data_IF_292638082886
#
_entry.id   IF_292638082886
#
_cell.length_a   1.000
_cell.length_b   1.000
_cell.length_c   1.000
_cell.angle_alpha   90.00
_cell.angle_beta   90.00
_cell.angle_gamma   90.00
#
_symmetry.space_group_name_H-M   'P 1'
#
loop_
_entity.id
_entity.type
_entity.pdbx_description
1 polymer ?
#
# COMPACT_ATOMS: atom_id res chain seq x y z
N UNK A 1 2.31 51.77 -41.55
CA UNK A 1 1.40 52.21 -40.36
C UNK A 1 1.79 50.83 -39.63
N UNK A 2 2.12 50.91 -38.22
CA UNK A 2 2.29 49.78 -37.23
C UNK A 2 1.13 50.15 -36.08
N UNK A 3 -0.25 49.22 -36.41
CA UNK A 3 -1.12 48.85 -35.11
C UNK A 3 -0.54 48.05 -33.90
N UNK A 4 -0.77 48.95 -33.25
CA UNK A 4 -0.40 47.81 -31.66
C UNK A 4 -1.87 47.61 -31.06
N UNK A 5 -2.19 46.49 -30.97
CA UNK A 5 -3.21 46.05 -30.29
C UNK A 5 -2.81 45.72 -29.13
N UNK A 6 -3.84 46.49 -28.40
CA UNK A 6 -3.61 46.15 -26.52
C UNK A 6 -4.95 45.36 -25.94
N UNK A 7 -4.65 44.18 -25.93
CA UNK A 7 -6.43 43.55 -25.10
C UNK A 7 -6.07 43.88 -23.76
N UNK A 8 -6.87 44.81 -23.70
CA UNK A 8 -7.25 44.98 -21.82
C UNK A 8 -7.84 44.16 -21.26
N UNK A 9 -7.25 43.60 -19.88
CA UNK A 9 -7.96 42.69 -18.67
C UNK A 9 -7.56 41.21 -19.54
N UNK A 10 -6.16 41.17 -19.95
CA UNK A 10 -5.47 39.83 -20.17
C UNK A 10 -4.94 39.11 -19.52
N UNK A 11 -4.37 40.06 -18.61
CA UNK A 11 -3.86 39.65 -17.27
C UNK A 11 -4.30 38.71 -16.40
N UNK A 12 -5.94 39.57 -15.73
CA UNK A 12 -6.60 39.62 -14.64
C UNK A 12 -6.96 38.39 -15.78
N UNK A 13 -7.90 37.42 -16.41
CA UNK A 13 -7.96 36.59 -17.08
C UNK A 13 -7.00 35.61 -17.03
N UNK A 14 -5.68 35.89 -17.32
CA UNK A 14 -4.96 34.75 -17.35
C UNK A 14 -4.59 34.49 -16.00
N UNK A 15 -4.60 35.28 -15.39
CA UNK A 15 -4.83 34.91 -13.54
C UNK A 15 -5.66 34.42 -13.12
N UNK A 16 -6.92 34.40 -13.48
CA UNK A 16 -8.16 33.57 -13.40
C UNK A 16 -7.91 32.11 -13.52
N UNK A 17 -7.41 31.97 -15.05
CA UNK A 17 -7.35 30.47 -15.27
C UNK A 17 -6.47 29.96 -14.52
N UNK A 18 -5.14 30.15 -14.28
CA UNK A 18 -4.08 29.79 -13.20
C UNK A 18 -4.36 29.31 -12.01
N UNK A 19 -5.27 30.52 -11.40
CA UNK A 19 -6.35 29.80 -10.36
C UNK A 19 -6.72 28.69 -10.46
N UNK A 20 -8.15 28.77 -11.43
CA UNK A 20 -8.98 27.70 -11.65
C UNK A 20 -8.37 26.28 -11.64
N UNK A 21 -7.13 26.37 -12.74
CA UNK A 21 -6.27 24.95 -13.16
C UNK A 21 -5.76 25.14 -11.72
N UNK A 22 -5.32 25.34 -10.99
CA UNK A 22 -4.37 25.24 -9.39
C UNK A 22 -5.61 24.27 -8.47
N UNK A 23 -6.90 24.59 -8.35
CA UNK A 23 -7.71 24.56 -7.75
C UNK A 23 -8.81 23.04 -8.47
N UNK A 24 -8.49 23.28 -9.65
CA UNK A 24 -8.96 21.80 -10.12
C UNK A 24 -7.86 20.67 -10.07
N UNK A 25 -6.52 20.98 -9.83
CA UNK A 25 -5.44 20.23 -9.83
C UNK A 25 -5.12 19.32 -8.41
N UNK A 26 -6.05 20.55 -6.73
CA UNK A 26 -6.37 19.93 -5.82
C UNK A 26 -7.64 19.14 -5.60
N UNK A 27 -8.12 19.31 -6.35
CA UNK A 27 -9.94 18.54 -6.28
C UNK A 27 -9.73 17.29 -6.93
N UNK A 28 -8.59 16.99 -8.09
CA UNK A 28 -8.56 16.04 -8.71
C UNK A 28 -7.52 15.27 -7.67
N UNK A 29 -6.78 15.62 -7.32
CA UNK A 29 -5.96 15.06 -5.83
C UNK A 29 -6.54 14.29 -4.93
N UNK A 30 -7.66 15.06 -4.69
CA UNK A 30 -8.38 15.06 -3.62
C UNK A 30 -8.83 13.76 -3.79
N UNK A 31 -9.80 13.66 -4.63
CA UNK A 31 -10.41 12.87 -5.56
C UNK A 31 -9.87 11.61 -5.64
N UNK A 32 -8.63 11.23 -6.19
CA UNK A 32 -7.60 10.29 -6.54
C UNK A 32 -7.43 9.56 -5.01
N UNK A 33 -6.71 10.23 -4.15
CA UNK A 33 -6.42 9.86 -2.75
C UNK A 33 -7.68 8.90 -2.06
N UNK A 34 -8.88 9.53 -2.13
CA UNK A 34 -10.36 9.27 -1.91
C UNK A 34 -10.32 8.11 -2.65
N UNK A 35 -9.98 7.77 -3.79
CA UNK A 35 -10.27 6.25 -4.29
C UNK A 35 -9.46 5.31 -4.16
N UNK A 36 -7.71 5.95 -3.77
CA UNK A 36 -6.49 5.04 -3.39
C UNK A 36 -6.52 4.38 -1.88
N UNK A 37 -7.64 5.31 -0.82
CA UNK A 37 -7.96 4.49 0.26
C UNK A 37 -8.95 3.63 0.03
N UNK A 38 -10.04 3.28 -0.96
CA UNK A 38 -10.86 2.10 -1.25
C UNK A 38 -10.08 0.75 -1.61
N UNK A 39 -8.75 1.14 -2.34
CA UNK A 39 -8.29 0.11 -3.01
C UNK A 39 -6.80 -0.51 -1.31
N UNK A 40 -6.54 0.69 -0.54
CA UNK A 40 -5.85 0.14 0.67
C UNK A 40 -7.22 -1.15 1.32
N UNK A 41 -8.29 -0.67 1.80
CA UNK A 41 -9.01 -0.93 2.63
C UNK A 41 -9.11 -2.47 1.84
N UNK A 42 -9.93 -2.22 0.53
CA UNK A 42 -9.86 -3.93 0.04
C UNK A 42 -8.38 -4.44 -0.36
N UNK A 43 -7.43 -4.00 0.01
CA UNK A 43 -5.82 -4.83 -0.12
C UNK A 43 -5.97 -5.66 1.11
N UNK A 44 -6.33 -4.52 2.23
CA UNK A 44 -6.11 -5.52 3.37
C UNK A 44 -7.03 -6.60 3.50
N UNK A 45 -8.10 -6.55 2.96
CA UNK A 45 -9.36 -7.60 2.84
C UNK A 45 -8.69 -8.61 2.15
N UNK A 46 -8.05 -8.77 1.30
CA UNK A 46 -7.19 -9.76 0.50
C UNK A 46 -6.39 -10.88 1.10
N UNK A 47 -5.96 -10.58 2.58
CA UNK A 47 -4.72 -11.16 3.05
C UNK A 47 -5.94 -11.78 3.74
N UNK A 48 -5.82 -13.40 4.28
CA UNK A 48 -5.94 -14.12 5.11
C UNK A 48 -5.95 -13.73 6.53
N UNK A 49 -6.73 -13.49 7.22
CA UNK A 49 -6.64 -13.52 9.18
C UNK A 49 -6.19 -14.86 9.21
N UNK A 50 -5.59 -14.72 10.40
CA UNK A 50 -5.03 -15.65 11.05
C UNK A 50 -6.07 -16.17 12.10
N UNK A 51 -5.92 -17.73 12.49
CA UNK A 51 -6.44 -18.46 13.37
C UNK A 51 -7.21 -17.66 14.64
N UNK A 52 -7.50 -17.82 15.29
CA UNK A 52 -8.50 -17.25 16.61
C UNK A 52 -7.17 -17.08 17.30
N UNK A 53 -7.67 -16.14 18.09
CA UNK A 53 -6.67 -15.53 18.91
C UNK A 53 -6.59 -16.50 20.57
N UNK A 54 -4.86 -16.46 20.42
CA UNK A 54 -5.37 -17.96 21.58
C UNK A 54 -4.46 -17.20 22.41
N UNK A 55 -3.73 -15.63 22.39
CA UNK A 55 -3.42 -14.88 23.61
C UNK A 55 -2.43 -13.82 23.05
N UNK A 56 -2.06 -13.05 23.92
CA UNK A 56 -1.26 -11.73 23.99
C UNK A 56 0.40 -12.05 24.61
N UNK A 57 1.11 -11.41 24.22
CA UNK A 57 2.49 -10.76 25.01
C UNK A 57 3.05 -9.68 24.62
N UNK A 58 3.75 -8.82 25.43
CA UNK A 58 3.79 -7.68 25.64
C UNK A 58 5.49 -7.79 24.68
N UNK A 59 5.57 -7.28 23.56
CA UNK A 59 7.02 -6.98 22.70
C UNK A 59 7.88 -5.95 22.93
N UNK A 60 9.01 -6.17 24.03
CA UNK A 60 9.18 -5.09 24.27
C UNK A 60 10.69 -4.16 23.26
N UNK A 61 10.58 -4.70 22.22
CA UNK A 61 11.16 -3.91 21.21
C UNK A 61 10.64 -3.31 20.58
N UNK A 62 9.49 -3.72 20.61
CA UNK A 62 8.26 -2.80 19.69
C UNK A 62 7.42 -1.56 20.87
N UNK A 63 7.79 -1.88 22.19
CA UNK A 63 6.93 -1.49 23.00
C UNK A 63 6.04 -1.30 22.96
N UNK A 64 5.15 -2.51 22.66
CA UNK A 64 3.56 -2.94 21.95
C UNK A 64 2.96 -4.14 22.63
N UNK A 65 1.50 -4.47 22.96
CA UNK A 65 1.20 -5.64 22.71
C UNK A 65 0.97 -6.04 21.29
N UNK A 66 1.30 -7.46 21.63
CA UNK A 66 1.22 -8.19 20.27
C UNK A 66 0.18 -9.48 20.67
N UNK A 67 -0.45 -9.21 19.31
CA UNK A 67 -1.52 -10.55 20.01
C UNK A 67 -1.16 -11.49 18.92
N UNK A 68 -1.22 -12.72 19.72
CA UNK A 68 -1.14 -14.17 19.61
C UNK A 68 -2.38 -14.83 18.49
N UNK A 69 -1.84 -15.78 17.46
CA UNK A 69 -2.58 -15.94 16.66
C UNK A 69 -2.76 -17.60 16.79
N UNK A 70 -3.32 -18.39 16.89
CA UNK A 70 -3.06 -19.97 16.48
C UNK A 70 -3.22 -20.20 15.39
N UNK A 71 -2.96 -21.35 14.96
CA UNK A 71 -2.73 -21.65 13.26
C UNK A 71 -3.96 -21.42 12.94
N UNK A 72 -3.65 -20.55 11.35
CA UNK A 72 -4.35 -19.93 10.56
C UNK A 72 -5.36 -21.59 9.73
N UNK A 73 -5.15 -22.52 10.18
CA UNK A 73 -5.47 -23.41 9.00
C UNK A 73 -4.34 -23.98 7.85
N UNK A 74 -4.68 -25.02 6.79
CA UNK A 74 -4.65 -25.05 5.97
C UNK A 74 -4.55 -23.89 4.89
N UNK A 75 -3.12 -23.78 4.39
CA UNK A 75 -2.39 -22.67 3.74
C UNK A 75 -4.12 -22.53 2.09
N UNK A 76 -4.78 -21.20 1.91
CA UNK A 76 -5.40 -21.03 1.14
C UNK A 76 -4.17 -21.02 -0.28
N UNK A 77 -4.60 -21.87 -1.34
CA UNK A 77 -3.49 -21.34 -2.40
C UNK A 77 -3.97 -19.65 -2.66
N UNK A 78 -2.86 -19.00 -3.37
CA UNK A 78 -2.92 -17.57 -3.96
C UNK A 78 -3.14 -16.47 -3.03
N UNK A 79 -3.61 -17.20 -1.89
CA UNK A 79 -3.67 -15.76 -0.51
C UNK A 79 -2.52 -15.79 0.34
N UNK A 80 -2.40 -14.74 0.79
CA UNK A 80 -0.73 -14.29 1.49
C UNK A 80 -1.89 -14.32 3.18
N UNK A 81 -1.31 -15.03 3.73
CA UNK A 81 -1.12 -15.12 5.16
C UNK A 81 -0.69 -14.08 6.46
N UNK A 82 -1.31 -13.13 6.74
CA UNK A 82 -0.87 -12.51 7.81
C UNK A 82 -0.54 -12.91 9.13
N UNK A 83 1.15 -13.22 9.57
CA UNK A 83 1.01 -13.45 10.51
C UNK A 83 1.32 -12.61 11.88
N UNK A 84 2.15 -11.86 11.24
CA UNK A 84 2.52 -10.59 12.17
C UNK A 84 1.74 -9.24 12.10
N UNK A 85 1.02 -9.01 10.80
CA UNK A 85 0.07 -8.06 10.68
C UNK A 85 0.97 -7.05 9.62
N UNK A 86 2.60 -7.31 9.82
CA UNK A 86 3.57 -5.63 8.89
C UNK A 86 3.02 -5.33 8.20
N UNK A 87 2.98 -6.02 6.72
CA UNK A 87 2.76 -6.12 5.02
C UNK A 87 1.51 -5.55 5.24
N UNK A 88 0.40 -6.15 6.04
CA UNK A 88 -1.27 -5.45 5.82
C UNK A 88 -1.04 -4.06 6.29
N UNK A 89 -0.61 -4.06 7.60
CA UNK A 89 -0.46 -2.67 7.92
C UNK A 89 0.42 -1.86 7.22
N UNK A 90 1.35 -1.53 6.87
CA UNK A 90 2.30 -1.47 6.00
C UNK A 90 1.54 -0.72 4.48
N UNK A 91 0.46 -1.03 4.23
CA UNK A 91 0.06 -0.82 2.86
C UNK A 91 -0.89 0.64 3.17
N UNK A 92 -0.69 1.87 2.64
CA UNK A 92 -0.96 2.71 2.74
C UNK A 92 -1.05 3.76 1.49
N UNK A 93 -2.38 4.86 1.61
CA UNK A 93 -2.33 5.69 0.07
C UNK A 93 -1.48 6.78 0.38
N UNK A 94 -0.65 7.03 -0.82
CA UNK A 94 -0.12 8.41 -0.57
C UNK A 94 -0.82 9.28 -1.66
N UNK A 95 -0.45 10.65 -1.48
CA UNK A 95 -0.53 12.04 -2.89
C UNK A 95 0.62 12.09 -3.21
N UNK A 96 0.26 12.24 -4.67
CA UNK A 96 1.03 12.08 -5.57
C UNK A 96 1.48 13.54 -6.53
N UNK A 97 0.97 14.15 -6.38
CA UNK A 97 0.62 15.44 -7.09
C UNK A 97 -1.21 15.43 -7.49
N UNK A 98 -0.69 16.19 -8.64
CA UNK A 98 -2.77 16.91 -9.20
C UNK A 98 -2.69 15.27 -10.21
N UNK A 99 -3.99 15.23 -9.35
CA UNK A 99 -4.85 13.70 -10.16
C UNK A 99 -3.99 12.31 -10.26
N UNK A 100 -3.27 12.65 -8.62
CA UNK A 100 -2.53 11.10 -8.76
C UNK A 100 -2.46 11.11 -7.36
N UNK A 101 -2.59 9.54 -6.83
CA UNK A 101 -2.10 9.30 -5.72
C UNK A 101 -1.33 7.52 -5.82
N UNK A 102 -0.97 7.04 -4.67
CA UNK A 102 -0.09 6.15 -4.59
C UNK A 102 -0.47 5.15 -3.93
N UNK A 103 -0.74 3.86 -4.17
CA UNK A 103 -0.78 2.47 -3.03
C UNK A 103 0.35 2.20 -3.06
N UNK A 104 1.00 2.27 -1.81
CA UNK A 104 2.19 1.44 -1.68
C UNK A 104 2.52 0.80 -0.05
N UNK A 105 3.47 0.43 -0.27
CA UNK A 105 3.84 -0.90 0.74
C UNK A 105 5.49 -0.36 0.65
N UNK A 106 6.04 0.29 2.63
CA UNK A 106 7.21 0.81 2.86
C UNK A 106 8.31 -0.89 3.10
N UNK A 107 7.23 -1.67 2.98
CA UNK A 107 8.27 -3.20 3.66
C UNK A 107 8.93 -4.10 2.53
N UNK A 108 10.09 -4.24 2.48
CA UNK A 108 11.12 -4.43 1.61
C UNK A 108 10.22 -5.30 0.64
N UNK A 109 10.11 -6.41 1.64
CA UNK A 109 9.39 -8.07 0.78
C UNK A 109 8.23 -7.96 -0.10
N UNK A 110 7.48 -6.39 0.15
CA UNK A 110 6.53 -6.44 0.01
C UNK A 110 6.01 -6.61 -1.91
N UNK A 111 7.11 -6.53 -2.78
CA UNK A 111 7.15 -6.30 -4.01
C UNK A 111 6.66 -7.49 -4.71
N UNK A 112 8.00 -8.59 -3.67
CA UNK A 112 8.11 -9.68 -4.10
C UNK A 112 7.33 -11.01 -3.81
N UNK A 113 6.35 -10.12 -3.11
CA UNK A 113 4.82 -10.97 -2.46
C UNK A 113 3.49 -10.68 -3.62
N UNK A 114 3.89 -9.27 -4.22
CA UNK A 114 2.70 -8.58 -5.26
C UNK A 114 3.68 -9.34 -6.71
N UNK A 115 4.44 -9.20 -6.69
CA UNK A 115 4.79 -9.52 -8.45
C UNK A 115 5.35 -11.24 -8.45
N UNK A 116 5.76 -11.40 -7.18
CA UNK A 116 6.46 -13.13 -7.07
C UNK A 116 8.05 -12.47 -7.26
N UNK A 117 8.73 -13.77 -7.39
CA UNK A 117 10.25 -13.51 -7.86
C UNK A 117 11.17 -14.29 -7.12
N UNK A 118 12.39 -14.12 -7.32
CA UNK A 118 13.68 -15.34 -6.55
C UNK A 118 14.39 -14.33 -6.00
N UNK A 119 14.72 -15.08 -4.57
CA UNK A 119 15.52 -14.35 -3.35
C UNK A 119 17.03 -15.03 -3.68
N UNK A 120 17.81 -14.21 -3.66
CA UNK A 120 19.46 -14.42 -3.64
C UNK A 120 19.99 -15.75 -2.59
N UNK A 121 20.72 -16.65 -3.14
CA UNK A 121 21.20 -17.43 -2.21
C UNK A 121 22.40 -16.58 -0.96
N UNK A 122 22.37 -16.57 0.16
CA UNK A 122 22.53 -15.96 1.52
C UNK A 122 23.39 -16.71 2.55
N UNK A 123 23.79 -16.35 3.44
CA UNK A 123 24.01 -17.00 4.99
C UNK A 123 23.55 -16.50 5.91
N UNK A 124 23.12 -17.59 6.26
CA UNK A 124 22.22 -17.65 7.47
C UNK A 124 23.27 -17.29 8.74
N UNK A 125 23.53 -16.55 9.73
CA UNK A 125 24.28 -16.60 10.95
C UNK A 125 23.08 -16.34 11.93
N UNK A 126 23.64 -16.80 13.30
CA UNK A 126 22.98 -16.61 14.56
C UNK A 126 23.40 -14.55 14.95
N UNK A 127 21.63 -14.83 15.34
CA UNK A 127 22.23 -12.72 15.35
C UNK A 127 22.69 -12.36 17.14
N UNK A 128 22.14 -13.35 18.18
CA UNK A 128 22.32 -13.00 19.46
C UNK A 128 22.49 -14.64 20.27
N UNK A 129 22.70 -15.51 19.42
CA UNK A 129 22.76 -16.48 19.86
C UNK A 129 24.21 -17.31 19.63
N UNK A 130 25.08 -18.39 20.12
CA UNK A 130 26.10 -19.04 19.35
C UNK A 130 25.87 -20.08 18.42
N UNK A 131 24.60 -20.34 18.59
CA UNK A 131 24.29 -21.58 17.45
C UNK A 131 22.67 -21.40 16.68
N UNK A 132 22.27 -21.26 15.60
CA UNK A 132 20.96 -21.31 15.11
C UNK A 132 20.47 -22.53 15.80
N UNK A 133 19.02 -22.81 15.94
CA UNK A 133 18.11 -24.00 16.15
C UNK A 133 16.99 -24.08 15.78
N UNK A 134 16.63 -24.99 15.24
CA UNK A 134 15.75 -25.32 14.40
C UNK A 134 15.10 -26.76 14.33
N UNK A 135 13.86 -27.04 14.46
CA UNK A 135 13.36 -28.36 13.91
C UNK A 135 12.81 -29.20 13.19
N UNK A 136 13.88 -29.83 12.31
CA UNK A 136 13.68 -31.08 11.17
C UNK A 136 12.44 -31.34 11.02
N UNK A 137 11.96 -31.46 9.82
CA UNK A 137 10.68 -32.67 9.49
C UNK A 137 11.01 -33.95 9.76
N UNK A 138 11.84 -34.24 10.41
CA UNK A 138 11.79 -35.59 11.34
C UNK A 138 11.38 -35.04 12.91
N UNK A 139 11.35 -33.93 13.34
CA UNK A 139 10.99 -33.74 14.58
C UNK A 139 12.38 -33.58 15.32
N UNK A 140 13.23 -33.29 14.73
CA UNK A 140 14.29 -33.53 15.64
C UNK A 140 15.23 -32.15 15.89
N UNK A 141 15.75 -31.73 16.58
CA UNK A 141 16.52 -30.57 17.21
C UNK A 141 17.65 -30.37 16.30
N UNK A 142 17.94 -29.48 15.66
CA UNK A 142 19.18 -29.39 14.38
C UNK A 142 19.82 -28.16 14.89
N UNK A 143 21.18 -28.02 14.71
CA UNK A 143 22.17 -27.02 15.69
C UNK A 143 22.76 -26.59 14.36
N UNK A 144 23.02 -25.25 13.85
CA UNK A 144 24.58 -24.69 12.93
C UNK A 144 25.41 -23.37 13.54
N UNK A 145 26.43 -23.33 12.99
CA UNK A 145 26.44 -22.20 13.18
C UNK A 145 26.27 -21.05 12.11
N UNK A 146 26.29 -21.88 11.10
CA UNK A 146 26.04 -21.11 10.00
C UNK A 146 25.10 -21.70 8.92
N UNK A 147 24.04 -21.56 8.17
CA UNK A 147 23.55 -22.38 7.17
C UNK A 147 23.14 -21.44 5.97
N UNK A 148 23.96 -22.31 4.76
CA UNK A 148 23.64 -21.49 3.35
C UNK A 148 22.24 -22.06 2.94
N UNK A 149 21.67 -21.05 2.49
CA UNK A 149 20.66 -20.80 1.99
C UNK A 149 20.71 -20.69 0.25
N UNK A 150 19.96 -21.54 -0.18
CA UNK A 150 20.19 -21.58 -1.72
C UNK A 150 19.37 -19.83 -2.60
N UNK A 151 18.75 -19.71 -1.66
CA UNK A 151 17.81 -19.03 -1.90
C UNK A 151 16.36 -18.96 -2.41
N UNK A 152 15.10 -18.67 -2.46
CA UNK A 152 13.82 -19.52 -2.87
C UNK A 152 13.07 -18.72 -3.88
N UNK A 153 12.44 -19.70 -4.65
CA UNK A 153 11.72 -18.86 -5.80
C UNK A 153 9.91 -18.55 -5.21
N UNK A 154 9.42 -17.39 -4.92
CA UNK A 154 8.50 -17.24 -4.47
C UNK A 154 7.35 -16.85 -5.41
N UNK A 155 6.57 -17.24 -5.70
CA UNK A 155 5.03 -17.63 -6.40
C UNK A 155 4.16 -16.18 -6.07
N UNK A 156 3.93 -15.22 -6.64
CA UNK A 156 3.09 -14.05 -7.20
C UNK A 156 2.09 -14.32 -5.86
N UNK A 157 1.50 -13.53 -5.17
CA UNK A 157 0.37 -13.85 -4.57
C UNK A 157 -0.01 -12.10 -4.46
N UNK A 158 -0.91 -11.61 -5.43
CA UNK A 158 -1.02 -10.37 -5.32
C UNK A 158 -2.34 -9.83 -4.44
N UNK A 159 -2.44 -8.75 -3.61
CA UNK A 159 -3.20 -8.38 -2.85
C UNK A 159 -3.12 -6.71 -3.54
N UNK A 160 -2.97 -5.93 -3.76
CA UNK A 160 -3.08 -4.68 -4.68
C UNK A 160 -3.55 -4.54 -5.71
N UNK A 161 -3.44 -5.53 -6.46
CA UNK A 161 -3.83 -5.51 -7.75
C UNK A 161 -5.62 -6.22 -8.03
N UNK A 162 -5.63 -7.19 -7.34
CA UNK A 162 -6.68 -7.77 -7.68
C UNK A 162 -7.92 -6.79 -6.91
N UNK A 163 -7.62 -6.01 -5.66
CA UNK A 163 -8.24 -5.02 -4.85
C UNK A 163 -8.65 -4.15 -5.42
N UNK A 164 -7.81 -3.34 -6.66
CA UNK A 164 -8.13 -2.18 -7.09
C UNK A 164 -9.44 -2.86 -8.69
N UNK A 165 -8.97 -3.98 -9.41
CA UNK A 165 -9.64 -4.47 -10.11
C UNK A 165 -11.17 -5.35 -9.43
N UNK A 166 -11.52 -5.48 -8.85
CA UNK A 166 -12.70 -5.67 -7.51
C UNK A 166 -13.84 -4.47 -7.54
N UNK A 167 -13.08 -3.35 -6.98
CA UNK A 167 -13.45 -2.31 -6.53
C UNK A 167 -13.14 -1.07 -7.53
N UNK A 168 -12.84 -1.42 -8.91
CA UNK A 168 -12.64 -0.49 -9.70
C UNK A 168 -14.44 0.67 -9.92
N UNK A 169 -15.03 0.05 -10.24
CA UNK A 169 -16.72 0.58 -9.75
C UNK A 169 -16.88 1.60 -8.94
N UNK A 170 -16.58 1.46 -7.97
CA UNK A 170 -16.52 2.12 -6.53
C UNK A 170 -15.52 3.16 -6.15
N UNK A 171 -14.56 2.88 -7.20
CA UNK A 171 -13.35 3.69 -6.84
C UNK A 171 -13.91 4.74 -7.88
N UNK A 172 -14.27 4.53 -9.40
CA UNK A 172 -14.76 5.54 -10.03
C UNK A 172 -15.63 6.27 -9.71
N UNK A 173 -16.95 5.95 -8.70
CA UNK A 173 -17.98 6.47 -8.33
C UNK A 173 -17.48 7.17 -7.46
N UNK A 174 -16.64 7.01 -6.32
CA UNK A 174 -16.05 7.32 -5.30
C UNK A 174 -15.61 8.71 -5.68
N UNK A 175 -14.61 8.87 -6.72
CA UNK A 175 -13.86 9.65 -7.26
C UNK A 175 -14.15 10.73 -8.22
N UNK A 176 -15.61 10.44 -8.53
CA UNK A 176 -16.70 11.63 -9.57
C UNK A 176 -17.19 12.11 -8.09
N UNK A 177 -17.99 11.65 -7.54
CA UNK A 177 -18.23 12.14 -6.67
C UNK A 177 -17.51 13.32 -5.65
N UNK A 178 -16.12 12.65 -5.29
CA UNK A 178 -16.01 13.80 -4.42
C UNK A 178 -14.97 15.36 -5.03
N UNK A 179 -14.45 14.62 -6.52
CA UNK A 179 -14.15 15.49 -7.69
C UNK A 179 -15.68 16.85 -7.71
N UNK A 180 -16.56 16.29 -7.22
CA UNK A 180 -17.80 17.15 -8.15
C UNK A 180 -18.21 17.99 -7.01
N UNK A 181 -18.16 17.23 -5.81
CA UNK A 181 -17.79 17.79 -4.75
C UNK A 181 -17.13 19.00 -4.11
N UNK A 182 -15.95 18.64 -4.36
CA UNK A 182 -14.77 19.71 -4.37
C UNK A 182 -14.99 20.90 -5.46
N UNK A 183 -15.57 20.80 -6.56
CA UNK A 183 -15.57 21.66 -7.70
C UNK A 183 -16.68 22.52 -7.14
N UNK A 184 -17.98 21.94 -6.31
CA UNK A 184 -19.07 22.81 -5.95
C UNK A 184 -18.61 23.86 -4.78
N UNK A 185 -17.61 23.64 -3.99
CA UNK A 185 -17.79 24.35 -3.34
C UNK A 185 -16.50 25.71 -3.57
N UNK A 186 -16.35 25.53 -5.02
CA UNK A 186 -15.81 26.40 -4.94
C UNK A 186 -16.66 27.72 -6.04
N UNK A 187 -16.76 28.64 -5.93
CA UNK A 187 -17.95 29.84 -6.66
C UNK A 187 -17.35 30.16 -7.92
N UNK A 188 -17.75 29.61 -8.81
CA UNK A 188 -16.94 30.30 -10.14
C UNK A 188 -16.83 31.56 -10.10
N UNK A 189 -15.95 32.39 -10.46
CA UNK A 189 -15.84 34.35 -9.79
C UNK A 189 -17.32 34.50 -11.21
N UNK A 190 -17.72 35.10 -10.42
CA UNK A 190 -19.04 35.94 -11.30
C UNK A 190 -17.90 36.73 -12.46
N UNK A 191 -18.16 36.86 -13.33
CA UNK A 191 -17.35 38.20 -14.24
C UNK A 191 -17.78 39.43 -13.73
#
# INVERSE_FOLDING_TARGET
>A
MQFKMRVIGAEKLRAAYEGYARELGIAAETSAYEGAKIIVGAAKEEFRIQGPVVGSHYNKKLKQKVTDYGDPGEPIPDKLTSRSGILRMSINAQRAGPGRAVVASNVPYAAIHEFGGTTKSHIIRPRYKKLLHWVGIDGIGQFAREVHHPGSNIPPRPYIRPAAEKKNAEIRAKMQDVLMRELRKKKVPSA
#
